data_IF_568791866152
#
_entry.id   IF_568791866152
#
_cell.length_a   1.000
_cell.length_b   1.000
_cell.length_c   1.000
_cell.angle_alpha   90.00
_cell.angle_beta   90.00
_cell.angle_gamma   90.00
#
_symmetry.space_group_name_H-M   'P 1'
#
loop_
_entity.id
_entity.type
_entity.pdbx_description
1 polymer ?
#
# COMPACT_ATOMS: atom_id res chain seq x y z
N UNK A 1 39.93 27.70 27.64
CA UNK A 1 40.17 26.75 28.36
C UNK A 1 40.33 25.51 27.31
N UNK A 2 40.66 24.69 27.36
CA UNK A 2 41.01 23.32 27.19
C UNK A 2 39.65 22.65 27.63
N UNK A 3 38.70 21.53 26.84
CA UNK A 3 38.44 20.08 27.72
C UNK A 3 38.18 19.23 26.43
N UNK A 4 39.03 18.54 25.15
CA UNK A 4 38.80 17.22 24.59
C UNK A 4 37.19 16.83 24.19
N UNK A 5 37.28 17.03 22.87
CA UNK A 5 36.79 15.83 21.92
C UNK A 5 38.27 14.80 22.05
N UNK A 6 38.19 13.23 22.11
CA UNK A 6 38.55 11.76 21.48
C UNK A 6 38.13 12.10 20.00
N UNK A 7 39.18 12.63 19.10
CA UNK A 7 39.13 12.24 17.61
C UNK A 7 39.12 11.18 17.67
N UNK A 8 38.51 10.01 17.69
CA UNK A 8 38.93 8.49 17.09
C UNK A 8 38.85 8.62 15.42
N UNK A 9 39.61 8.38 14.75
CA UNK A 9 39.37 7.97 13.75
C UNK A 9 39.43 6.45 13.38
N UNK A 10 38.25 5.89 13.09
CA UNK A 10 37.73 4.09 13.03
C UNK A 10 36.86 4.04 11.88
N UNK A 11 36.71 3.16 11.00
CA UNK A 11 35.91 3.01 9.81
C UNK A 11 35.30 1.46 10.96
N UNK A 12 33.63 2.50 11.17
CA UNK A 12 32.92 1.35 11.86
C UNK A 12 31.83 0.98 10.65
N UNK A 13 31.42 0.41 10.83
CA UNK A 13 30.74 -0.67 9.66
C UNK A 13 28.81 0.49 9.89
N UNK A 14 28.14 -0.14 8.96
CA UNK A 14 26.67 0.39 9.06
C UNK A 14 26.08 0.02 10.20
N UNK A 15 25.11 0.68 10.77
CA UNK A 15 24.31 0.63 11.75
C UNK A 15 23.88 -0.87 11.95
N UNK A 16 23.99 -1.73 12.86
CA UNK A 16 23.68 -3.11 13.08
C UNK A 16 22.15 -3.15 13.21
N UNK A 17 21.15 -3.73 12.34
CA UNK A 17 19.91 -3.81 11.89
C UNK A 17 19.61 -4.44 13.32
N UNK A 18 18.64 -3.80 13.80
CA UNK A 18 18.02 -4.11 15.34
C UNK A 18 17.36 -5.51 14.73
N UNK A 19 17.41 -6.54 16.38
CA UNK A 19 16.84 -8.00 15.42
C UNK A 19 14.93 -8.26 14.88
N UNK A 20 14.26 -7.38 15.36
CA UNK A 20 13.00 -7.05 14.37
C UNK A 20 13.03 -6.80 13.07
N UNK A 21 14.45 -5.79 12.92
CA UNK A 21 14.58 -5.42 11.49
C UNK A 21 15.35 -6.70 10.86
N UNK A 22 16.15 -7.65 11.59
CA UNK A 22 16.57 -8.03 10.96
C UNK A 22 15.48 -9.49 9.99
N UNK A 23 14.60 -10.02 11.34
CA UNK A 23 13.18 -10.86 11.11
C UNK A 23 12.72 -10.04 10.01
N UNK A 24 12.33 -8.98 10.26
CA UNK A 24 11.49 -8.30 9.24
C UNK A 24 12.00 -8.21 6.88
N UNK A 25 13.83 -8.15 7.52
CA UNK A 25 14.12 -8.09 6.18
C UNK A 25 14.03 -9.84 5.27
N UNK A 26 14.18 -10.67 6.55
CA UNK A 26 14.33 -11.99 6.30
C UNK A 26 12.77 -12.48 5.84
N UNK A 27 11.88 -11.68 6.15
CA UNK A 27 10.44 -12.11 5.44
C UNK A 27 10.29 -11.55 3.97
N UNK A 28 10.66 -10.33 4.42
CA UNK A 28 11.02 -9.64 2.58
C UNK A 28 11.90 -10.45 1.85
N UNK A 29 12.53 -11.26 2.36
CA UNK A 29 13.46 -11.91 1.37
C UNK A 29 12.77 -13.13 0.71
N UNK A 30 12.17 -13.95 1.97
CA UNK A 30 11.21 -14.81 1.76
C UNK A 30 10.01 -14.66 0.54
N UNK A 31 9.42 -13.42 0.55
CA UNK A 31 8.52 -13.10 -0.47
C UNK A 31 9.09 -13.19 -1.51
N UNK A 32 9.97 -11.96 -1.63
CA UNK A 32 10.93 -11.65 -2.79
C UNK A 32 11.42 -13.23 -3.83
N UNK A 33 11.90 -13.95 -3.08
CA UNK A 33 12.37 -15.37 -3.45
C UNK A 33 11.24 -16.37 -3.73
N UNK A 34 9.92 -16.24 -3.55
CA UNK A 34 9.04 -17.03 -3.96
C UNK A 34 8.26 -16.32 -4.89
N UNK A 35 8.32 -14.63 -4.87
CA UNK A 35 7.43 -14.74 -6.35
C UNK A 35 8.20 -13.79 -7.24
N UNK A 36 9.07 -14.07 -8.14
CA UNK A 36 9.47 -12.82 -9.17
C UNK A 36 8.56 -12.13 -9.77
N UNK A 37 7.39 -12.03 -9.76
CA UNK A 37 6.31 -11.22 -10.12
C UNK A 37 6.05 -9.70 -9.02
N UNK A 38 6.89 -10.20 -8.01
CA UNK A 38 6.49 -9.05 -6.61
C UNK A 38 7.08 -7.56 -7.43
N UNK A 39 5.99 -6.37 -7.42
CA UNK A 39 6.39 -5.14 -7.32
C UNK A 39 6.14 -4.91 -5.96
N UNK A 40 7.39 -3.83 -5.65
CA UNK A 40 7.83 -3.17 -4.13
C UNK A 40 7.44 -1.96 -4.66
N UNK A 41 6.17 -1.74 -4.16
CA UNK A 41 5.20 -0.11 -3.83
C UNK A 41 5.93 0.72 -3.23
N UNK A 42 5.96 0.52 -2.00
CA UNK A 42 7.03 0.47 -0.81
C UNK A 42 7.84 0.28 0.13
N UNK A 43 9.08 0.68 -0.33
CA UNK A 43 10.24 -0.38 0.85
C UNK A 43 9.92 -0.39 2.15
N UNK A 44 10.43 -1.79 1.92
CA UNK A 44 9.99 -2.47 3.37
C UNK A 44 8.91 -2.53 4.11
N UNK A 45 7.51 -1.93 3.17
CA UNK A 45 6.14 -1.56 3.71
C UNK A 45 5.08 -2.65 2.62
N UNK A 46 5.11 -1.78 1.69
CA UNK A 46 4.03 -2.53 0.78
C UNK A 46 4.33 -2.85 -0.96
N UNK A 47 4.50 -4.29 -0.58
CA UNK A 47 4.54 -5.22 -2.18
C UNK A 47 3.02 -5.59 -2.82
N UNK A 48 3.55 -5.83 -3.93
CA UNK A 48 2.42 -5.94 -5.20
C UNK A 48 2.70 -7.77 -5.94
N UNK A 49 1.50 -8.08 -5.89
CA UNK A 49 1.97 -9.88 -6.05
C UNK A 49 0.84 -9.63 -7.94
N UNK A 50 1.21 -9.55 -9.11
CA UNK A 50 -0.23 -9.67 -10.53
C UNK A 50 0.11 -11.23 -10.63
N UNK A 51 -1.40 -11.09 -10.18
CA UNK A 51 -2.00 -12.66 -10.62
C UNK A 51 -3.20 -12.91 -11.64
N UNK A 52 -3.01 -14.12 -12.86
CA UNK A 52 -3.47 -13.80 -13.80
C UNK A 52 -4.19 -15.25 -13.82
N UNK A 53 -5.62 -15.42 -14.15
CA UNK A 53 -5.94 -17.10 -13.92
C UNK A 53 -7.39 -16.87 -15.19
N UNK A 54 -7.44 -17.61 -15.50
CA UNK A 54 -8.94 -17.59 -16.28
C UNK A 54 -9.33 -15.98 -16.97
N UNK A 55 -8.12 -15.26 -17.73
CA UNK A 55 -8.40 -14.30 -18.41
C UNK A 55 -8.76 -12.85 -17.16
N UNK A 56 -8.90 -13.40 -15.98
CA UNK A 56 -8.96 -12.32 -14.94
C UNK A 56 -7.86 -12.02 -14.51
N UNK A 57 -7.15 -10.60 -14.05
CA UNK A 57 -6.04 -10.19 -13.60
C UNK A 57 -6.49 -9.83 -12.32
N UNK A 58 -6.03 -10.02 -10.71
CA UNK A 58 -6.07 -9.31 -9.64
C UNK A 58 -4.48 -9.30 -9.46
N UNK A 59 -4.73 -8.18 -8.52
CA UNK A 59 -3.43 -7.73 -7.36
C UNK A 59 -3.22 -8.24 -6.49
N UNK A 60 -2.33 -9.29 -5.57
CA UNK A 60 -2.61 -9.44 -4.21
C UNK A 60 -1.33 -8.28 -3.64
N UNK A 61 -1.97 -7.95 -2.76
CA UNK A 61 -1.75 -6.51 -1.96
C UNK A 61 -0.45 -7.43 -0.42
N UNK A 62 0.46 -7.07 0.00
CA UNK A 62 0.98 -7.29 1.03
C UNK A 62 1.59 -6.11 1.55
N UNK A 63 0.47 -5.80 2.79
CA UNK A 63 0.98 -4.59 3.45
C UNK A 63 1.79 -5.11 5.42
N UNK A 64 3.23 -4.66 5.38
CA UNK A 64 3.51 -5.10 6.53
C UNK A 64 3.58 -3.82 7.63
N UNK A 65 2.77 -4.01 8.44
CA UNK A 65 2.93 -2.67 9.54
C UNK A 65 4.22 -2.71 10.30
N UNK A 66 4.14 -1.79 11.10
CA UNK A 66 5.53 -1.09 12.10
C UNK A 66 6.22 -2.12 12.69
N UNK A 67 5.47 -2.86 13.20
CA UNK A 67 5.50 -4.05 14.17
C UNK A 67 6.11 -5.04 13.69
N UNK A 68 5.87 -5.47 12.29
CA UNK A 68 5.60 -7.14 11.67
C UNK A 68 7.27 -7.21 11.65
N UNK A 69 7.52 -8.70 12.40
CA UNK A 69 6.60 -9.58 12.39
C UNK A 69 5.88 -10.44 13.59
N UNK A 70 5.74 -8.85 14.65
CA UNK A 70 4.92 -9.39 15.97
C UNK A 70 3.43 -9.27 15.54
N UNK A 71 3.10 -8.00 14.45
CA UNK A 71 2.26 -7.66 14.63
C UNK A 71 2.03 -8.16 12.78
N UNK A 72 0.95 -8.81 12.63
CA UNK A 72 0.67 -9.80 11.53
C UNK A 72 0.71 -9.12 9.87
N UNK A 73 1.06 -9.37 9.19
CA UNK A 73 0.83 -8.44 7.62
C UNK A 73 -0.36 -8.79 7.48
N UNK A 74 -1.09 -7.47 6.88
CA UNK A 74 -2.03 -7.18 5.96
C UNK A 74 -2.27 -7.92 4.76
N UNK A 75 -2.85 -8.82 4.39
CA UNK A 75 -3.15 -9.26 2.62
C UNK A 75 -4.61 -9.02 2.34
N UNK A 76 -4.50 -8.64 0.70
CA UNK A 76 -5.78 -8.15 0.38
C UNK A 76 -5.56 -7.98 -1.19
N UNK A 77 -6.69 -8.17 -1.77
CA UNK A 77 -6.76 -8.01 -3.14
C UNK A 77 -7.51 -7.12 -4.01
N UNK A 78 -7.43 -6.57 -5.01
CA UNK A 78 -7.44 -6.07 -5.96
C UNK A 78 -7.95 -6.17 -7.22
N UNK A 79 -9.02 -6.16 -8.40
CA UNK A 79 -10.29 -5.53 -7.79
C UNK A 79 -10.90 -6.33 -7.09
N UNK A 80 -12.24 -6.10 -6.55
CA UNK A 80 -12.74 -7.13 -5.21
C UNK A 80 -13.60 -8.45 -5.97
N UNK A 81 -12.79 -9.15 -5.16
CA UNK A 81 -13.37 -10.87 -6.17
C UNK A 81 -14.09 -11.69 -5.04
N UNK A 82 -14.93 -12.58 -5.16
CA UNK A 82 -15.94 -13.64 -4.66
C UNK A 82 -14.97 -14.71 -4.49
N UNK A 83 -14.45 -15.23 -3.22
CA UNK A 83 -13.94 -16.13 -3.10
C UNK A 83 -13.87 -16.81 -1.66
N UNK A 84 -13.73 -18.03 -1.44
CA UNK A 84 -13.89 -18.47 0.15
C UNK A 84 -12.47 -18.18 1.66
N UNK A 85 -11.29 -17.72 0.64
CA UNK A 85 -10.56 -17.38 1.37
C UNK A 85 -10.35 -15.83 1.41
N UNK A 86 -11.48 -15.33 0.66
CA UNK A 86 -11.60 -13.97 1.04
C UNK A 86 -13.18 -13.08 2.04
N UNK A 87 -13.09 -11.89 2.34
CA UNK A 87 -13.83 -11.38 3.13
C UNK A 87 -15.43 -11.24 2.04
N UNK A 88 -16.25 -11.88 2.86
CA UNK A 88 -17.62 -12.10 2.26
C UNK A 88 -18.67 -10.02 1.92
N UNK A 89 -17.58 -9.32 2.55
CA UNK A 89 -18.25 -7.99 3.01
C UNK A 89 -18.10 -7.26 1.86
N UNK A 90 -16.99 -6.76 1.42
CA UNK A 90 -15.97 -6.52 0.59
C UNK A 90 -15.43 -7.25 -0.71
N UNK A 91 -15.00 -8.08 -0.49
CA UNK A 91 -14.45 -8.37 -1.59
C UNK A 91 -12.70 -8.64 -1.76
N UNK A 92 -12.19 -7.95 -0.73
CA UNK A 92 -11.27 -7.43 -0.83
C UNK A 92 -9.88 -8.24 -0.07
N UNK A 93 -10.65 -7.99 1.40
CA UNK A 93 -9.38 -9.00 2.70
C UNK A 93 -9.34 -10.29 2.92
N UNK A 94 -7.95 -10.86 2.75
CA UNK A 94 -7.63 -12.23 2.92
C UNK A 94 -7.63 -13.02 4.43
N UNK A 95 -8.68 -13.33 4.64
CA UNK A 95 -9.37 -14.56 5.66
C UNK A 95 -8.64 -15.38 6.29
N UNK A 96 -7.60 -15.91 5.33
CA UNK A 96 -6.80 -17.20 4.93
C UNK A 96 -6.66 -17.71 6.51
N UNK A 97 -6.64 -18.64 7.05
CA UNK A 97 -6.01 -19.45 8.89
C UNK A 97 -4.51 -19.19 8.56
N UNK A 98 -3.81 -18.95 7.88
CA UNK A 98 -2.75 -18.86 7.31
C UNK A 98 -1.83 -17.56 8.01
N UNK A 99 -2.86 -16.53 7.52
CA UNK A 99 -2.17 -14.89 7.21
C UNK A 99 -3.10 -14.75 8.59
N UNK A 100 -4.03 -15.41 9.44
CA UNK A 100 -4.72 -15.13 11.05
C UNK A 100 -4.05 -15.77 12.16
N UNK A 101 -3.48 -16.35 11.43
CA UNK A 101 -2.48 -17.38 12.44
C UNK A 101 -1.11 -17.01 12.24
N UNK A 102 -0.51 -15.94 11.78
CA UNK A 102 0.44 -15.47 10.98
C UNK A 102 1.31 -15.02 12.29
N UNK A 103 2.56 -15.45 12.28
CA UNK A 103 3.28 -15.22 13.99
C UNK A 103 5.13 -15.37 13.41
N UNK A 104 5.35 -14.65 14.38
CA UNK A 104 7.35 -14.19 14.23
C UNK A 104 8.16 -15.34 13.66
N UNK A 105 7.89 -16.60 13.49
CA UNK A 105 8.17 -18.07 13.03
C UNK A 105 7.61 -18.51 11.65
N UNK A 106 6.31 -18.00 11.52
CA UNK A 106 5.91 -18.27 9.97
C UNK A 106 6.72 -17.83 8.64
N UNK A 107 6.89 -18.42 7.51
CA UNK A 107 6.90 -18.07 6.68
C UNK A 107 6.42 -16.73 5.78
N UNK A 108 6.65 -16.01 5.39
CA UNK A 108 5.86 -15.01 4.67
C UNK A 108 5.45 -15.61 3.43
N UNK A 109 6.75 -16.03 2.33
CA UNK A 109 6.65 -16.49 1.09
C UNK A 109 5.82 -17.58 0.98
N UNK A 110 5.82 -18.67 2.04
CA UNK A 110 5.19 -19.77 1.95
C UNK A 110 3.89 -19.72 1.94
N UNK A 111 3.15 -18.34 3.03
CA UNK A 111 1.84 -18.32 3.51
C UNK A 111 1.09 -17.53 1.98
N UNK A 112 2.01 -16.65 1.52
CA UNK A 112 1.52 -16.21 0.17
C UNK A 112 1.82 -16.97 -0.83
N UNK A 113 2.25 -17.54 -1.26
CA UNK A 113 2.43 -19.35 -2.37
C UNK A 113 1.25 -19.76 -1.78
N UNK A 114 0.65 -20.35 -0.84
CA UNK A 114 -0.81 -20.86 -0.01
C UNK A 114 -1.89 -20.54 -0.32
N UNK A 115 -2.14 -18.50 -0.49
CA UNK A 115 -3.12 -17.71 -1.10
C UNK A 115 -3.21 -18.32 -2.83
N UNK A 116 -1.74 -17.75 -3.31
CA UNK A 116 -1.93 -17.84 -4.45
C UNK A 116 -2.48 -19.25 -5.58
N UNK A 117 -1.70 -20.57 -4.77
CA UNK A 117 -1.58 -22.08 -5.01
C UNK A 117 -3.51 -22.05 -4.86
N UNK A 118 -3.78 -21.63 -3.66
CA UNK A 118 -5.50 -21.75 -3.56
C UNK A 118 -6.70 -21.02 -4.94
N UNK A 119 -6.11 -20.04 -5.16
CA UNK A 119 -6.10 -19.17 -6.07
C UNK A 119 -6.03 -19.41 -7.66
N UNK A 120 -5.37 -20.67 -7.10
CA UNK A 120 -5.28 -21.72 -9.20
C UNK A 120 -6.00 -22.36 -8.88
N UNK A 121 -5.98 -23.37 -7.54
CA UNK A 121 -7.08 -24.32 -7.51
C UNK A 121 -9.11 -24.12 -7.64
N UNK A 122 -8.86 -22.89 -6.71
CA UNK A 122 -10.10 -22.01 -6.91
C UNK A 122 -10.38 -20.53 -7.33
N UNK A 123 -9.88 -20.84 -8.64
CA UNK A 123 -9.74 -19.30 -9.27
C UNK A 123 -11.03 -18.14 -9.18
N UNK A 124 -10.36 -17.07 -8.40
CA UNK A 124 -11.29 -16.21 -8.02
C UNK A 124 -12.24 -15.17 -8.75
N UNK A 125 -13.55 -15.46 -8.58
CA UNK A 125 -14.65 -14.93 -9.23
C UNK A 125 -14.17 -12.91 -9.38
N UNK A 126 -14.04 -12.18 -10.08
CA UNK A 126 -14.59 -10.75 -10.06
C UNK A 126 -16.16 -10.41 -9.76
N UNK A 127 -16.05 -9.92 -8.54
CA UNK A 127 -17.35 -9.23 -8.34
C UNK A 127 -17.60 -7.96 -9.09
N UNK A 128 -18.57 -8.30 -10.25
CA UNK A 128 -19.44 -6.97 -10.41
C UNK A 128 -20.32 -6.26 -9.98
N UNK A 129 -19.46 -4.77 -10.10
CA UNK A 129 -20.22 -3.80 -9.33
C UNK A 129 -21.34 -3.32 -9.90
N UNK A 130 -22.62 -4.13 -10.36
CA UNK A 130 -23.67 -3.88 -10.70
C UNK A 130 -24.60 -2.91 -9.49
N UNK A 131 -25.73 -2.21 -10.50
CA UNK A 131 -26.19 -1.22 -9.23
C UNK A 131 -27.57 -2.25 -8.65
N UNK A 132 -27.94 -1.93 -7.43
CA UNK A 132 -29.28 -3.14 -6.86
C UNK A 132 -30.16 -3.19 -7.64
N UNK A 133 -30.28 -3.96 -8.78
CA UNK A 133 -30.89 -4.48 -10.32
C UNK A 133 -31.97 -5.50 -10.18
N UNK A 134 -32.90 -5.76 -9.03
CA UNK A 134 -33.73 -6.95 -9.32
C UNK A 134 -33.37 -8.57 -9.94
N UNK A 135 -33.34 -9.35 -8.90
CA UNK A 135 -33.12 -10.60 -9.09
C UNK A 135 -34.17 -11.47 -9.88
N UNK A 136 -34.31 -12.02 -10.90
CA UNK A 136 -34.95 -12.88 -11.46
C UNK A 136 -35.61 -14.09 -11.12
N UNK A 137 -36.43 -14.48 -10.79
CA UNK A 137 -37.30 -15.91 -10.45
C UNK A 137 -36.80 -17.06 -10.74
N UNK A 138 -36.23 -17.93 -10.75
CA UNK A 138 -35.81 -19.40 -11.78
C UNK A 138 -37.32 -19.63 -11.90
N UNK A 139 -38.11 -20.14 -13.20
CA UNK A 139 -39.42 -20.67 -13.06
C UNK A 139 -38.75 -22.00 -12.80
N UNK A 140 -39.92 -22.62 -12.05
CA UNK A 140 -39.82 -24.27 -12.13
C UNK A 140 -40.50 -25.13 -12.51
N UNK A 141 -39.95 -26.08 -13.09
CA UNK A 141 -39.88 -27.25 -13.79
C UNK A 141 -40.12 -28.04 -13.08
N UNK A 142 -41.38 -29.07 -12.62
CA UNK A 142 -41.22 -30.57 -12.45
C UNK A 142 -41.68 -31.18 -13.71
N UNK A 143 -40.42 -32.05 -14.17
CA UNK A 143 -41.59 -33.45 -14.81
C UNK A 143 -40.14 -35.18 -14.43
N UNK A 144 -40.92 -35.70 -14.20
CA UNK A 144 -40.63 -37.42 -13.35
C UNK A 144 -39.74 -38.27 -14.23
N UNK A 145 -39.19 -38.90 -13.71
CA UNK A 145 -38.50 -40.16 -14.01
C UNK A 145 -37.83 -40.71 -15.32
N UNK A 146 -36.52 -40.77 -15.90
CA UNK A 146 -36.44 -42.50 -16.32
C UNK A 146 -34.81 -43.02 -15.54
N UNK A 147 -34.56 -44.20 -15.21
CA UNK A 147 -33.19 -44.88 -15.82
C UNK A 147 -33.07 -45.58 -16.71
N UNK A 148 -31.98 -45.49 -17.39
CA UNK A 148 -31.38 -46.97 -17.62
C UNK A 148 -29.77 -46.48 -18.28
N UNK A 149 -29.15 -47.67 -17.47
CA UNK A 149 -27.47 -48.48 -17.84
C UNK A 149 -26.74 -47.44 -19.36
N UNK A 150 -25.40 -47.88 -19.76
CA UNK A 150 -24.87 -47.92 -20.68
C UNK A 150 -24.72 -49.65 -21.04
N UNK A 151 -23.51 -49.75 -21.79
CA UNK A 151 -22.24 -48.49 -22.34
C UNK A 151 -21.53 -49.14 -23.36
N UNK A 152 -20.04 -48.65 -23.21
CA UNK A 152 -19.10 -49.29 -24.04
C UNK A 152 -18.25 -48.43 -25.42
N UNK A 153 -16.89 -48.47 -25.16
CA UNK A 153 -16.35 -48.34 -26.54
C UNK A 153 -15.23 -47.01 -26.92
N UNK A 154 -14.27 -47.21 -26.79
CA UNK A 154 -13.19 -45.91 -28.19
C UNK A 154 -12.14 -46.59 -28.87
N UNK A 155 -10.75 -46.39 -29.00
CA UNK A 155 -10.88 -45.25 -30.52
C UNK A 155 -10.87 -45.30 -31.42
N UNK A 156 -10.07 -45.22 -32.58
CA UNK A 156 -8.31 -44.63 -32.76
C UNK A 156 -8.23 -43.78 -33.78
N UNK A 157 -7.03 -43.15 -34.08
CA UNK A 157 -7.19 -41.90 -34.97
C UNK A 157 -6.36 -42.00 -36.10
N UNK A 158 -6.48 -40.78 -37.00
CA UNK A 158 -5.01 -40.81 -38.38
C UNK A 158 -4.97 -39.12 -38.01
N UNK A 159 -3.60 -38.98 -39.03
CA UNK A 159 -2.76 -38.20 -39.45
C UNK A 159 -2.57 -37.22 -40.18
N UNK A 160 -2.53 -36.05 -40.69
CA UNK A 160 -1.47 -35.50 -41.43
C UNK A 160 -1.74 -34.35 -41.75
N UNK A 161 -0.69 -33.38 -42.65
CA UNK A 161 0.20 -33.18 -42.88
C UNK A 161 0.95 -32.11 -43.79
N UNK A 162 1.96 -31.50 -43.37
CA UNK A 162 3.00 -30.60 -43.91
C UNK A 162 2.09 -28.82 -43.80
N UNK A 163 3.14 -28.12 -44.26
CA UNK A 163 4.63 -27.27 -44.43
C UNK A 163 5.31 -26.11 -44.35
N UNK A 164 6.54 -26.30 -43.87
CA UNK A 164 7.56 -25.59 -44.22
C UNK A 164 7.76 -24.42 -45.54
N UNK A 165 8.60 -23.72 -45.12
CA UNK A 165 10.09 -23.19 -44.30
C UNK A 165 10.00 -21.68 -44.32
N UNK A 166 11.36 -21.93 -43.27
CA UNK A 166 12.39 -20.61 -43.30
C UNK A 166 13.45 -20.03 -43.97
N UNK A 167 13.58 -18.31 -44.24
CA UNK A 167 15.15 -18.20 -43.87
C UNK A 167 15.17 -16.85 -43.25
N UNK A 168 16.80 -16.60 -42.55
CA UNK A 168 17.47 -16.01 -42.08
C UNK A 168 19.22 -15.67 -43.35
N UNK A 169 19.28 -14.35 -43.01
CA UNK A 169 19.41 -13.55 -41.92
C UNK A 169 20.11 -12.13 -42.32
N UNK A 170 20.83 -11.79 -41.34
CA UNK A 170 21.48 -10.18 -41.74
C UNK A 170 21.43 -9.44 -40.62
N UNK A 171 22.84 -8.36 -41.01
CA UNK A 171 23.55 -7.25 -39.74
C UNK A 171 23.23 -5.89 -40.34
N UNK A 172 23.07 -5.01 -39.24
CA UNK A 172 23.82 -3.91 -38.93
C UNK A 172 23.47 -3.11 -37.56
N UNK A 173 24.45 -1.43 -37.37
CA UNK A 173 25.65 -1.41 -36.86
C UNK A 173 25.59 -0.45 -36.52
N UNK A 174 25.56 0.18 -35.43
CA UNK A 174 26.30 1.01 -34.56
C UNK A 174 26.42 2.53 -35.05
N UNK A 175 26.31 3.81 -33.59
CA UNK A 175 26.99 5.05 -33.42
C UNK A 175 26.28 6.07 -33.39
N UNK A 176 26.14 6.44 -32.41
CA UNK A 176 24.97 7.91 -32.13
C UNK A 176 26.79 8.68 -31.37
N UNK A 177 27.08 9.78 -31.79
CA UNK A 177 28.25 10.93 -31.59
C UNK A 177 27.49 12.28 -30.44
N UNK A 178 27.76 12.20 -29.27
CA UNK A 178 27.25 13.33 -28.33
C UNK A 178 27.40 14.67 -28.79
N UNK A 179 26.51 15.47 -28.32
CA UNK A 179 26.56 17.04 -28.48
C UNK A 179 26.36 17.21 -27.11
N UNK A 180 26.96 18.47 -27.08
CA UNK A 180 27.05 19.53 -25.69
C UNK A 180 25.93 20.24 -25.43
N UNK A 181 25.42 20.52 -23.84
CA UNK A 181 24.32 21.61 -24.27
C UNK A 181 24.21 23.19 -24.21
N UNK A 182 23.26 23.53 -24.72
CA UNK A 182 23.52 25.08 -24.70
C UNK A 182 21.39 25.48 -24.23
N UNK A 183 21.60 26.60 -23.68
CA UNK A 183 20.67 26.48 -21.95
C UNK A 183 19.06 27.38 -22.85
N UNK A 184 17.86 27.26 -22.17
CA UNK A 184 17.03 27.98 -22.13
C UNK A 184 15.74 27.61 -22.69
N UNK A 185 14.96 26.52 -22.42
CA UNK A 185 13.79 27.10 -21.83
C UNK A 185 12.60 26.95 -23.30
N UNK A 186 12.59 26.46 -24.39
CA UNK A 186 11.25 25.93 -24.56
C UNK A 186 11.40 24.57 -24.96
N UNK A 187 10.33 24.14 -24.74
CA UNK A 187 9.65 22.65 -25.04
C UNK A 187 9.41 22.12 -26.28
N UNK A 188 10.19 22.40 -27.24
CA UNK A 188 9.94 22.04 -28.71
C UNK A 188 10.49 20.66 -29.37
N UNK A 189 11.23 19.60 -28.35
CA UNK A 189 11.46 18.16 -28.64
C UNK A 189 10.36 17.71 -27.60
N UNK A 190 9.25 17.68 -27.88
CA UNK A 190 8.13 17.04 -26.99
C UNK A 190 7.69 16.01 -28.36
N UNK A 191 7.36 15.29 -28.83
CA UNK A 191 7.31 14.72 -29.86
C UNK A 191 5.63 14.20 -29.38
N UNK A 192 4.84 15.77 -29.79
CA UNK A 192 3.24 15.73 -29.68
C UNK A 192 2.47 14.60 -30.58
N UNK A 193 1.97 13.85 -30.36
CA UNK A 193 1.60 12.96 -31.85
C UNK A 193 0.44 14.16 -32.15
N UNK A 194 0.24 14.26 -32.94
CA UNK A 194 -1.02 14.69 -33.64
C UNK A 194 -2.14 13.36 -34.51
N UNK A 195 -3.23 13.20 -33.98
CA UNK A 195 -3.96 11.98 -33.74
C UNK A 195 -4.21 11.81 -35.27
N UNK A 196 -3.70 11.16 -35.90
CA UNK A 196 -4.14 10.84 -37.66
C UNK A 196 -4.41 9.48 -37.83
N UNK A 197 -6.23 9.82 -37.50
CA UNK A 197 -6.95 8.69 -37.87
C UNK A 197 -6.64 7.66 -36.94
N UNK A 198 -5.33 6.36 -36.88
CA UNK A 198 -5.40 5.78 -36.24
C UNK A 198 -4.27 4.15 -35.69
N UNK A 199 -4.53 4.34 -34.80
CA UNK A 199 -3.42 3.47 -33.15
C UNK A 199 -2.18 4.51 -32.83
N UNK A 200 -2.80 5.37 -32.22
CA UNK A 200 -1.86 5.79 -31.45
C UNK A 200 -2.11 5.21 -29.72
N UNK A 201 -1.51 4.57 -28.93
CA UNK A 201 -1.50 4.66 -27.75
C UNK A 201 -1.04 5.69 -26.38
N UNK A 202 -2.10 6.41 -26.13
CA UNK A 202 -1.57 7.30 -24.90
C UNK A 202 -0.79 7.05 -23.89
N UNK A 203 0.17 7.28 -23.45
CA UNK A 203 0.38 6.95 -21.65
C UNK A 203 -0.19 7.51 -21.09
N UNK A 204 -0.83 6.57 -20.03
CA UNK A 204 -2.05 6.24 -19.29
C UNK A 204 -2.79 6.54 -19.85
N UNK A 205 -3.22 6.21 -20.84
CA UNK A 205 -4.53 5.10 -21.54
C UNK A 205 -5.66 6.37 -21.85
N UNK A 206 -5.71 7.59 -21.60
CA UNK A 206 -6.78 8.75 -21.69
C UNK A 206 -6.02 8.70 -23.54
N UNK A 207 -7.13 8.36 -24.29
CA UNK A 207 -7.52 8.42 -25.50
C UNK A 207 -7.98 9.61 -26.11
N UNK A 208 -7.76 11.15 -26.14
CA UNK A 208 -8.20 12.32 -26.72
C UNK A 208 -8.92 11.84 -27.86
N UNK A 209 -10.34 12.08 -28.36
CA UNK A 209 -10.53 11.81 -29.83
C UNK A 209 -11.29 13.10 -30.09
N UNK A 210 -10.42 13.45 -31.37
CA UNK A 210 -10.38 14.35 -32.27
C UNK A 210 -11.77 14.05 -32.77
N UNK A 211 -12.64 15.24 -32.64
CA UNK A 211 -13.59 15.42 -33.82
C UNK A 211 -13.82 15.27 -34.92
N UNK A 212 -14.60 14.88 -35.68
CA UNK A 212 -14.29 14.19 -36.95
C UNK A 212 -15.07 15.99 -37.64
N UNK A 213 -13.89 16.20 -39.12
CA UNK A 213 -13.67 17.23 -39.63
C UNK A 213 -15.10 17.16 -40.65
N UNK A 214 -15.82 18.20 -40.90
CA UNK A 214 -16.70 17.99 -41.91
C UNK A 214 -16.06 18.29 -43.41
N UNK A 215 -16.56 17.30 -44.16
CA UNK A 215 -16.21 17.66 -45.51
C UNK A 215 -16.74 18.27 -46.57
N UNK A 216 -17.85 18.95 -45.73
CA UNK A 216 -18.82 20.29 -46.01
C UNK A 216 -19.33 20.92 -44.52
N UNK A 217 -19.77 22.31 -45.07
CA UNK A 217 -20.22 23.20 -44.10
C UNK A 217 -21.46 23.41 -44.96
N UNK A 218 -22.24 22.69 -43.92
CA UNK A 218 -24.08 23.04 -44.05
C UNK A 218 -24.50 24.21 -44.17
N UNK A 219 -24.12 24.76 -42.90
CA UNK A 219 -23.99 26.30 -42.15
C UNK A 219 -24.23 27.43 -43.52
N UNK A 220 -22.84 27.18 -45.03
CA UNK A 220 -22.53 28.23 -45.42
C UNK A 220 -24.19 28.42 -46.34
N UNK A 221 -24.80 27.31 -46.62
CA UNK A 221 -25.98 27.14 -47.54
C UNK A 221 -26.91 28.08 -46.97
N UNK A 222 -27.27 27.88 -45.74
CA UNK A 222 -28.33 29.16 -45.37
C UNK A 222 -28.03 30.36 -44.96
N UNK A 223 -26.96 30.94 -45.79
CA UNK A 223 -26.30 32.74 -45.92
C UNK A 223 -26.29 32.90 -47.44
N UNK A 224 -26.65 34.34 -47.41
CA UNK A 224 -26.83 35.17 -48.65
C UNK A 224 -25.85 35.66 -49.03
N UNK A 225 -25.99 36.26 -50.26
CA UNK A 225 -24.56 36.87 -51.36
C UNK A 225 -23.70 37.58 -50.31
N UNK A 226 -24.17 38.60 -49.88
CA UNK A 226 -23.50 39.55 -48.77
C UNK A 226 -22.56 39.44 -47.95
N UNK A 227 -23.21 38.12 -46.86
CA UNK A 227 -22.40 37.76 -45.73
C UNK A 227 -21.31 36.96 -46.20
N UNK A 228 -21.32 36.46 -47.48
CA UNK A 228 -20.50 35.38 -47.95
C UNK A 228 -19.44 36.44 -49.01
N UNK A 229 -19.55 37.29 -49.23
CA UNK A 229 -18.85 38.47 -49.47
C UNK A 229 -18.34 39.16 -48.20
N UNK A 230 -18.50 39.89 -47.67
CA UNK A 230 -18.05 40.09 -46.02
C UNK A 230 -17.01 38.94 -45.36
N UNK A 231 -17.83 37.79 -45.16
CA UNK A 231 -17.08 36.53 -44.76
C UNK A 231 -15.24 36.23 -45.81
N UNK A 232 -15.45 36.80 -47.01
CA UNK A 232 -14.71 36.66 -47.63
C UNK A 232 -13.74 37.75 -47.92
N UNK A 233 -13.41 39.12 -47.14
CA UNK A 233 -13.24 40.45 -47.53
C UNK A 233 -12.94 40.82 -45.84
N UNK A 234 -13.15 39.78 -44.97
CA UNK A 234 -12.63 40.12 -43.38
C UNK A 234 -12.57 39.00 -42.72
N UNK A 235 -11.20 39.12 -42.65
CA UNK A 235 -10.77 37.74 -41.44
C UNK A 235 -11.40 37.59 -40.15
N UNK A 236 -11.73 38.47 -39.81
CA UNK A 236 -12.52 38.37 -38.30
C UNK A 236 -13.88 37.72 -38.35
N UNK A 237 -14.80 38.51 -39.58
CA UNK A 237 -16.18 37.68 -39.64
C UNK A 237 -15.76 36.20 -39.96
N UNK A 238 -15.06 36.09 -40.88
CA UNK A 238 -14.72 34.47 -40.96
C UNK A 238 -14.41 33.82 -39.57
N UNK A 239 -13.09 34.26 -39.04
CA UNK A 239 -12.94 33.65 -37.62
C UNK A 239 -13.98 33.20 -36.63
N UNK A 240 -14.88 34.56 -36.57
CA UNK A 240 -16.28 34.50 -36.23
C UNK A 240 -16.88 33.23 -36.40
N UNK A 241 -17.21 32.81 -37.65
CA UNK A 241 -18.02 32.01 -38.07
C UNK A 241 -17.30 30.55 -37.76
N UNK A 242 -16.24 30.63 -38.13
CA UNK A 242 -15.41 28.97 -37.11
C UNK A 242 -15.35 28.88 -35.96
N UNK A 243 -15.23 29.79 -35.39
CA UNK A 243 -15.41 29.69 -33.42
C UNK A 243 -16.94 29.16 -33.21
N UNK A 244 -17.99 29.21 -34.27
CA UNK A 244 -19.77 29.11 -34.37
C UNK A 244 -19.60 27.65 -34.38
N UNK A 245 -18.89 27.36 -35.44
CA UNK A 245 -18.89 25.49 -35.56
C UNK A 245 -19.18 24.77 -34.31
N UNK A 246 -19.94 23.26 -34.58
CA UNK A 246 -19.91 22.42 -33.43
C UNK A 246 -18.32 22.03 -33.32
N UNK A 247 -17.91 21.40 -34.12
CA UNK A 247 -16.63 21.01 -34.12
C UNK A 247 -15.21 21.70 -32.97
N UNK A 248 -15.00 23.09 -33.34
CA UNK A 248 -14.36 23.89 -33.19
C UNK A 248 -14.86 24.36 -31.38
N UNK A 249 -16.10 24.21 -31.27
CA UNK A 249 -16.78 24.51 -29.87
C UNK A 249 -16.39 23.66 -29.30
N UNK A 250 -16.69 22.21 -29.08
CA UNK A 250 -16.30 21.04 -29.09
C UNK A 250 -14.66 21.19 -28.26
N UNK A 251 -13.33 20.93 -29.39
CA UNK A 251 -12.30 21.25 -29.26
C UNK A 251 -11.78 22.45 -28.00
N UNK A 252 -12.58 23.24 -28.10
CA UNK A 252 -12.59 24.42 -27.26
C UNK A 252 -13.09 23.77 -25.66
N UNK A 253 -14.25 23.29 -25.48
CA UNK A 253 -14.79 22.46 -24.62
C UNK A 253 -13.75 21.69 -23.63
N UNK A 254 -13.26 20.73 -24.63
CA UNK A 254 -12.60 19.72 -24.09
C UNK A 254 -11.74 20.19 -23.75
N UNK A 255 -10.60 21.23 -24.34
CA UNK A 255 -9.73 21.81 -24.07
C UNK A 255 -9.58 22.55 -22.49
N UNK A 256 -10.62 23.27 -22.10
CA UNK A 256 -10.75 23.84 -20.87
C UNK A 256 -11.36 23.15 -19.61
N UNK A 257 -11.75 21.67 -20.09
CA UNK A 257 -12.23 20.39 -19.28
C UNK A 257 -10.52 20.06 -18.71
N UNK A 258 -9.75 19.84 -19.79
CA UNK A 258 -8.15 18.97 -20.03
C UNK A 258 -7.63 19.58 -18.86
N UNK A 259 -7.81 21.55 -19.10
CA UNK A 259 -6.80 22.55 -18.24
C UNK A 259 -7.88 21.89 -16.56
N UNK A 260 -8.84 22.18 -16.31
CA UNK A 260 -9.61 21.79 -15.42
C UNK A 260 -8.64 20.88 -14.35
N UNK A 261 -8.95 19.45 -15.31
CA UNK A 261 -8.43 18.18 -14.50
C UNK A 261 -7.07 18.32 -14.86
N UNK A 262 -6.44 19.25 -15.15
CA UNK A 262 -4.84 19.19 -14.85
C UNK A 262 -4.72 19.75 -13.17
N UNK A 263 -5.02 20.98 -13.35
CA UNK A 263 -5.51 21.85 -12.02
C UNK A 263 -5.73 20.99 -10.67
N UNK A 264 -6.97 20.18 -11.05
CA UNK A 264 -7.93 19.50 -10.11
C UNK A 264 -6.53 18.45 -9.81
N UNK A 265 -5.84 18.10 -10.39
CA UNK A 265 -4.73 16.86 -10.26
C UNK A 265 -3.72 17.21 -9.52
N UNK A 266 -3.00 18.58 -9.86
CA UNK A 266 -2.45 19.05 -8.87
C UNK A 266 -2.41 19.66 -7.70
N UNK A 267 -3.45 20.41 -7.64
CA UNK A 267 -4.37 20.54 -6.06
C UNK A 267 -4.38 19.31 -5.30
N UNK A 268 -4.90 17.44 -6.21
CA UNK A 268 -4.77 16.65 -4.94
C UNK A 268 -3.62 16.13 -4.96
N UNK A 269 -2.23 16.19 -5.93
CA UNK A 269 -0.95 16.34 -5.45
C UNK A 269 -0.27 16.86 -4.32
N UNK A 270 -0.60 18.35 -4.05
CA UNK A 270 -0.41 18.96 -3.11
C UNK A 270 -1.12 18.97 -1.92
N UNK A 271 -2.22 18.22 -2.06
CA UNK A 271 -3.54 17.66 -0.44
C UNK A 271 -2.02 16.65 0.08
N UNK A 272 -2.43 15.77 -0.62
CA UNK A 272 -1.72 14.80 -0.40
C UNK A 272 -0.61 14.62 -0.20
N UNK A 273 0.92 15.90 -0.25
CA UNK A 273 1.92 15.92 0.19
C UNK A 273 1.90 16.31 1.78
N UNK A 274 0.96 17.16 1.84
CA UNK A 274 0.77 18.18 2.80
C UNK A 274 0.54 16.65 3.98
N UNK A 275 -0.86 16.01 3.55
CA UNK A 275 -1.47 14.88 4.09
C UNK A 275 -0.38 13.79 4.70
N UNK A 276 0.58 13.53 4.20
CA UNK A 276 1.64 12.36 4.12
C UNK A 276 2.77 13.48 5.49
N UNK A 277 2.92 14.94 5.48
CA UNK A 277 3.69 15.04 6.16
C UNK A 277 3.22 15.32 7.78
N UNK A 278 2.05 15.20 7.88
CA UNK A 278 0.95 15.13 9.12
C UNK A 278 1.15 13.84 9.18
N UNK A 279 0.91 13.12 9.45
CA UNK A 279 0.82 11.80 8.55
C UNK A 279 2.23 10.68 9.32
N UNK A 280 3.31 11.26 8.95
CA UNK A 280 4.96 11.24 9.42
C UNK A 280 4.77 11.85 11.21
N UNK A 281 4.28 13.31 11.08
CA UNK A 281 4.31 14.40 12.61
C UNK A 281 3.54 13.37 13.80
N UNK A 282 2.54 12.77 13.53
CA UNK A 282 2.14 12.44 13.79
C UNK A 282 2.09 10.89 14.44
N UNK A 283 2.96 10.12 13.38
CA UNK A 283 3.93 8.89 13.72
C UNK A 283 4.75 8.97 14.39
N UNK A 284 5.16 10.28 14.72
CA UNK A 284 6.89 11.07 15.32
C UNK A 284 6.45 10.96 17.05
N UNK A 285 4.99 11.95 17.23
CA UNK A 285 4.41 11.79 18.62
C UNK A 285 4.06 10.84 18.97
N UNK A 286 3.64 10.00 17.92
CA UNK A 286 2.69 8.79 19.07
C UNK A 286 4.20 7.92 19.44
N UNK A 287 5.42 7.71 18.65
CA UNK A 287 6.34 6.98 19.23
C UNK A 287 7.26 7.23 20.33
N UNK A 288 7.28 8.56 20.48
CA UNK A 288 7.75 9.47 21.27
C UNK A 288 6.93 9.19 23.10
N UNK A 289 5.90 9.68 22.68
CA UNK A 289 4.73 8.70 23.65
C UNK A 289 4.68 7.58 24.35
N UNK A 290 4.51 6.60 23.30
CA UNK A 290 4.70 5.17 23.50
C UNK A 290 6.40 5.37 24.33
N UNK A 291 7.33 5.42 23.78
CA UNK A 291 8.69 5.71 24.05
C UNK A 291 8.36 6.10 25.78
N UNK A 292 8.05 6.94 26.21
CA UNK A 292 7.58 7.34 27.63
C UNK A 292 6.72 7.08 28.57
N UNK A 293 5.69 6.14 28.02
CA UNK A 293 5.45 5.22 28.63
C UNK A 293 6.06 3.85 29.33
N UNK A 294 6.66 3.39 28.15
CA UNK A 294 7.97 2.54 28.27
C UNK A 294 8.88 2.69 29.64
N UNK A 295 9.14 4.03 29.45
CA UNK A 295 9.99 4.37 30.54
C UNK A 295 9.44 4.49 32.01
N UNK A 296 8.19 4.95 32.39
CA UNK A 296 7.66 4.89 32.91
C UNK A 296 6.83 3.69 33.59
N UNK A 297 6.74 2.84 32.97
CA UNK A 297 6.23 1.32 33.95
C UNK A 297 7.73 0.59 33.94
N UNK A 298 9.02 0.89 33.53
CA UNK A 298 10.25 0.50 33.43
C UNK A 298 11.07 1.15 34.73
N UNK A 299 10.27 2.49 34.87
CA UNK A 299 10.79 2.98 36.50
C UNK A 299 9.49 2.85 37.36
N UNK A 300 7.87 2.21 37.23
CA UNK A 300 7.85 1.56 38.39
C UNK A 300 7.86 0.73 38.72
N UNK A 301 8.20 -0.64 37.68
CA UNK A 301 8.96 -1.71 38.10
C UNK A 301 10.32 -1.73 38.71
N UNK A 302 11.19 -1.40 38.49
CA UNK A 302 12.36 -0.96 39.24
C UNK A 302 12.18 -0.60 40.65
N UNK A 303 11.10 0.68 41.10
CA UNK A 303 10.69 0.91 42.59
C UNK A 303 9.78 -0.01 42.75
N UNK A 304 8.79 -1.04 42.16
CA UNK A 304 8.00 -2.15 43.24
C UNK A 304 9.32 -2.92 43.53
N UNK A 305 10.50 -3.09 42.57
CA UNK A 305 11.26 -3.80 43.42
C UNK A 305 12.15 -3.81 44.58
N UNK A 306 12.61 -2.11 44.61
CA UNK A 306 13.19 -1.62 45.25
C UNK A 306 12.81 -1.30 46.62
N UNK A 307 11.00 -1.44 46.63
CA UNK A 307 10.13 -1.70 47.67
C UNK A 307 10.09 -2.63 48.83
N UNK A 308 10.35 -3.96 47.60
CA UNK A 308 10.33 -5.16 48.10
C UNK A 308 11.29 -5.38 48.63
N UNK A 309 12.59 -5.01 48.18
CA UNK A 309 14.14 -5.25 48.76
C UNK A 309 13.96 -4.57 50.20
N UNK A 310 13.51 -3.32 50.37
CA UNK A 310 13.58 -2.64 51.55
C UNK A 310 12.80 -2.74 52.73
N UNK A 311 11.90 -4.05 52.36
CA UNK A 311 10.74 -4.73 53.10
C UNK A 311 11.81 -6.05 53.60
N UNK A 312 12.21 -6.83 52.81
CA UNK A 312 13.13 -8.01 53.05
C UNK A 312 14.04 -7.31 53.86
N UNK A 313 15.10 -6.07 53.61
CA UNK A 313 16.02 -5.67 54.75
C UNK A 313 15.48 -5.45 55.46
N UNK A 314 14.24 -5.02 56.00
CA UNK A 314 13.55 -4.78 57.28
C UNK A 314 13.29 -5.90 58.40
N UNK A 315 12.89 -7.02 57.27
CA UNK A 315 12.79 -8.41 58.09
C UNK A 315 14.54 -9.15 58.68
N UNK A 316 15.42 -9.11 57.81
CA UNK A 316 16.60 -9.43 58.53
C UNK A 316 16.93 -8.26 58.99
N UNK A 317 17.05 -7.58 59.45
CA UNK A 317 17.02 -6.67 60.44
C UNK A 317 16.55 -6.86 61.53
N UNK A 318 15.16 -7.10 61.80
CA UNK A 318 14.53 -7.70 63.05
C UNK A 318 15.00 -8.91 63.31
N UNK A 319 15.39 -9.83 62.26
CA UNK A 319 15.69 -11.05 62.51
C UNK A 319 17.21 -11.03 63.30
N UNK A 320 18.23 -10.02 63.00
CA UNK A 320 19.36 -9.89 63.33
C UNK A 320 19.18 -9.02 65.14
N UNK A 321 18.28 -8.37 65.40
CA UNK A 321 17.70 -8.33 66.62
C UNK A 321 17.10 -8.96 67.53
N UNK A 322 17.15 -10.08 67.05
CA UNK A 322 15.52 -11.41 67.66
C UNK A 322 16.84 -12.38 67.80
N UNK A 323 18.17 -12.85 67.03
CA UNK A 323 19.44 -13.39 67.32
C UNK A 323 20.03 -12.34 68.09
N UNK A 324 19.84 -10.94 68.82
CA UNK A 324 20.99 -10.32 69.98
C UNK A 324 22.17 -10.18 68.99
N UNK A 325 22.23 -9.78 67.78
CA UNK A 325 23.30 -9.63 67.39
C UNK A 325 23.21 -8.21 67.13
N UNK A 326 22.46 -7.43 66.99
CA UNK A 326 22.47 -5.88 67.18
C UNK A 326 21.33 -5.19 68.64
N UNK A 327 22.13 -3.99 69.29
CA UNK A 327 21.34 -3.22 70.01
C UNK A 327 20.15 -2.62 69.60
N UNK A 328 19.37 -2.21 70.65
CA UNK A 328 18.04 -1.96 70.65
C UNK A 328 17.72 -0.42 70.25
N UNK A 329 18.87 0.37 70.07
CA UNK A 329 18.95 1.81 69.98
C UNK A 329 19.35 1.72 67.95
N UNK A 330 20.13 0.66 67.56
CA UNK A 330 20.96 0.08 66.61
C UNK A 330 19.78 -0.56 65.63
N UNK A 331 18.66 -1.26 66.48
CA UNK A 331 17.63 -1.90 65.68
C UNK A 331 16.82 -0.90 65.22
N UNK A 332 16.36 -0.04 66.17
CA UNK A 332 15.15 1.02 66.01
C UNK A 332 15.56 1.82 65.10
N UNK A 333 16.41 2.50 64.79
CA UNK A 333 17.22 3.47 64.05
C UNK A 333 17.14 2.96 62.76
N UNK A 334 17.65 1.35 62.15
CA UNK A 334 17.47 0.89 60.84
C UNK A 334 16.20 0.51 60.50
N UNK A 335 15.81 -0.33 61.66
CA UNK A 335 14.32 -1.03 61.18
C UNK A 335 13.38 0.22 61.19
N UNK A 336 13.14 1.80 61.68
CA UNK A 336 12.12 2.48 61.12
C UNK A 336 12.90 3.27 60.01
N UNK A 337 14.18 3.52 59.70
CA UNK A 337 14.49 3.78 58.33
C UNK A 337 14.06 2.97 56.90
N UNK A 338 14.00 1.52 57.19
CA UNK A 338 13.95 0.55 56.22
C UNK A 338 12.51 0.34 56.16
N UNK A 339 11.96 0.44 56.77
CA UNK A 339 10.23 0.88 57.15
C UNK A 339 9.81 1.66 56.57
N UNK A 340 10.46 3.10 56.75
CA UNK A 340 9.78 4.31 56.27
C UNK A 340 10.52 4.21 54.49
N UNK A 341 11.18 3.70 53.89
CA UNK A 341 12.05 4.00 52.89
C UNK A 341 10.98 3.06 52.04
N UNK A 342 10.75 1.59 52.28
CA UNK A 342 10.33 0.75 51.72
C UNK A 342 8.69 1.55 51.18
N UNK A 343 7.41 1.99 52.72
CA UNK A 343 6.42 2.78 52.26
C UNK A 343 6.63 3.81 51.40
N UNK A 344 7.84 4.59 51.57
CA UNK A 344 7.96 6.23 50.56
C UNK A 344 8.08 5.62 49.35
N UNK A 345 8.34 4.00 48.64
CA UNK A 345 8.74 3.74 47.43
C UNK A 345 7.35 3.29 47.50
N UNK A 346 6.36 2.21 47.83
CA UNK A 346 5.44 1.79 47.34
C UNK A 346 4.27 3.24 47.61
N UNK A 347 4.29 4.13 47.59
CA UNK A 347 3.36 5.04 47.43
C UNK A 347 3.77 6.25 46.54
N UNK A 348 4.98 5.59 45.99
CA UNK A 348 5.69 6.88 45.04
C UNK A 348 4.96 5.94 43.55
N UNK A 349 5.49 4.26 43.37
CA UNK A 349 4.96 3.46 42.83
C UNK A 349 3.43 3.96 42.48
N UNK A 350 2.37 3.82 43.33
CA UNK A 350 0.98 3.72 42.98
C UNK A 350 0.72 5.21 42.37
N UNK A 351 1.51 6.33 43.04
CA UNK A 351 1.59 7.39 42.28
C UNK A 351 1.93 7.21 40.94
N UNK A 352 3.02 6.45 40.46
CA UNK A 352 3.37 6.39 38.89
C UNK A 352 2.20 5.67 38.31
N UNK A 353 1.11 4.68 39.03
CA UNK A 353 0.17 3.45 38.46
C UNK A 353 -0.73 4.86 37.58
N UNK A 354 -1.38 5.70 38.38
CA UNK A 354 -2.13 6.47 38.02
C UNK A 354 -2.13 7.15 36.51
N UNK A 355 -0.90 7.89 36.02
CA UNK A 355 -0.76 8.28 34.32
C UNK A 355 -0.75 7.12 33.78
N UNK A 356 -0.35 6.22 34.09
CA UNK A 356 0.01 4.86 33.00
C UNK A 356 -1.48 4.35 32.96
N UNK A 357 -2.05 4.20 34.60
CA UNK A 357 -3.33 3.42 33.75
C UNK A 357 -4.69 4.39 32.75
N UNK A 358 -4.33 5.75 33.17
CA UNK A 358 -5.28 6.78 32.71
C UNK A 358 -5.00 6.65 31.17
N UNK A 359 -3.64 6.90 30.57
CA UNK A 359 -3.40 6.52 28.94
C UNK A 359 -2.85 5.74 28.55
N UNK A 360 -2.60 4.44 28.83
CA UNK A 360 -2.83 3.03 29.04
C UNK A 360 -4.24 2.64 28.11
N UNK A 361 -5.57 3.59 28.72
CA UNK A 361 -6.76 2.80 28.20
C UNK A 361 -7.44 4.13 26.88
N UNK A 362 -6.15 4.17 26.09
CA UNK A 362 -6.34 4.65 24.29
C UNK A 362 -6.98 3.38 23.95
N UNK A 363 -8.39 3.74 23.64
CA UNK A 363 -9.29 2.06 22.76
C UNK A 363 -8.29 2.20 21.41
N UNK A 364 -8.45 0.94 20.74
CA UNK A 364 -7.82 1.05 19.18
C UNK A 364 -9.43 1.33 18.60
N UNK A 365 -9.59 2.81 18.61
CA UNK A 365 -10.75 3.13 17.68
C UNK A 365 -10.02 2.08 16.45
N UNK A 366 -11.04 1.60 15.89
CA UNK A 366 -11.12 1.06 14.34
C UNK A 366 -11.48 1.93 13.09
#
# INVERSE_FOLDING_TARGET
MNWLFPLSKGSGALPQLNSLQQQRQRQIESLKAAHPSLAEIQKDVEYRIPFTVNNSTISVNVLLPPQFPQEKPMVSVYPPVGHHLVDSNNGTMITSPLITNFGMHSDLGKVVQSVLDEFWESPPALMSTGAPGMAPYPPQAFHYSARHVGPTQTPPPNLGAGSTPMPHPGMDSVHAIPRVPTPYGLISDLPLPVPTGESQAGLNGHMYKMPEIPETFSELCDMNLTQLSDMSEDEDVLLKFFLSLPQLKQVINDKEELVSNIVDIAIEGERHTELYLIFEQLTQMKSAFEMKICSLSTLQARLKVAAHQAEEESEETAKNFLEGRTDIDEFLTNFMEKRTLCHSRRAKEEKLQQPINIHGQFPSSH
#
